data_IF_309418095589
#
_entry.id   IF_309418095589
#
_cell.length_a   1.000
_cell.length_b   1.000
_cell.length_c   1.000
_cell.angle_alpha   90.00
_cell.angle_beta   90.00
_cell.angle_gamma   90.00
#
_symmetry.space_group_name_H-M   'P 1'
#
loop_
_entity.id
_entity.type
_entity.pdbx_description
1 polymer ?
#
# COMPACT_ATOMS: atom_id res chain seq x y z
N UNK A 1 -5.42 -23.56 17.98
CA UNK A 1 -4.64 -22.20 17.46
C UNK A 1 -5.82 -20.98 17.31
N UNK A 2 -4.89 -20.10 17.04
CA UNK A 2 -6.19 -18.81 16.97
C UNK A 2 -5.24 -17.85 15.84
N UNK A 3 -6.04 -16.73 15.39
CA UNK A 3 -5.22 -15.71 15.17
C UNK A 3 -6.54 -14.78 15.14
N UNK A 4 -6.05 -13.47 15.68
CA UNK A 4 -7.00 -12.80 16.84
C UNK A 4 -6.55 -11.20 15.97
N UNK A 5 -7.50 -10.80 15.11
CA UNK A 5 -7.87 -9.59 14.68
C UNK A 5 -8.38 -8.68 15.16
N UNK A 6 -7.75 -7.14 15.57
CA UNK A 6 -9.00 -6.03 16.41
C UNK A 6 -8.60 -5.29 15.43
N UNK A 7 -9.39 -4.74 14.59
CA UNK A 7 -9.82 -3.00 14.03
C UNK A 7 -10.94 -2.51 14.49
N UNK A 8 -10.69 -0.77 14.58
CA UNK A 8 -11.61 0.07 15.22
C UNK A 8 -11.48 1.23 14.40
N UNK A 9 -11.99 2.34 14.56
CA UNK A 9 -11.76 3.44 14.09
C UNK A 9 -11.89 4.87 15.47
N UNK A 10 -11.00 5.68 15.67
CA UNK A 10 -11.31 6.84 16.22
C UNK A 10 -10.57 8.09 16.24
N UNK A 11 -11.64 8.76 16.42
CA UNK A 11 -11.58 9.99 16.48
C UNK A 11 -9.96 10.74 17.42
N UNK A 12 -9.46 11.29 16.77
CA UNK A 12 -8.22 12.35 18.07
C UNK A 12 -7.80 13.39 17.79
N UNK A 13 -8.51 14.48 17.89
CA UNK A 13 -8.50 15.94 17.85
C UNK A 13 -9.05 16.16 16.18
N UNK A 14 -10.12 15.80 15.93
CA UNK A 14 -10.59 16.13 15.11
C UNK A 14 -10.10 15.43 13.83
N UNK A 15 -9.18 14.26 13.87
CA UNK A 15 -8.51 13.46 13.10
C UNK A 15 -8.67 12.07 12.94
N UNK A 16 -9.61 11.56 12.16
CA UNK A 16 -10.05 9.93 12.12
C UNK A 16 -8.53 9.23 12.31
N UNK A 17 -8.45 8.24 12.89
CA UNK A 17 -7.62 6.99 12.89
C UNK A 17 -7.98 6.01 13.07
N UNK A 18 -7.45 4.80 12.13
CA UNK A 18 -7.93 3.31 12.10
C UNK A 18 -7.01 2.44 13.25
N UNK A 19 -7.50 1.96 13.67
CA UNK A 19 -6.94 1.57 15.09
C UNK A 19 -6.43 -0.07 14.28
N UNK A 20 -5.03 -0.75 14.31
CA UNK A 20 -5.28 -1.75 13.68
C UNK A 20 -4.42 -3.15 14.50
N UNK A 21 -4.49 -3.95 15.00
CA UNK A 21 -4.00 -5.08 15.56
C UNK A 21 -4.14 -6.51 15.18
N UNK A 22 -2.55 -7.52 14.83
CA UNK A 22 -3.27 -8.64 14.94
C UNK A 22 -2.44 -9.36 15.95
N UNK A 23 -2.35 -10.66 16.09
CA UNK A 23 -1.87 -11.63 16.93
C UNK A 23 -1.88 -12.94 16.50
N UNK A 24 -1.11 -13.78 15.91
CA UNK A 24 -1.06 -15.47 15.33
C UNK A 24 -0.25 -16.09 16.37
N UNK A 25 -1.05 -17.34 16.14
CA UNK A 25 -0.41 -18.71 17.08
C UNK A 25 -1.01 -18.25 18.58
N UNK A 26 -1.83 -18.10 18.64
CA UNK A 26 -2.63 -17.67 19.96
C UNK A 26 -3.62 -18.97 20.47
N UNK A 27 -2.52 -19.72 21.53
CA UNK A 27 -3.27 -21.02 21.88
C UNK A 27 -4.41 -20.48 23.37
N UNK A 28 -5.35 -21.01 22.98
CA UNK A 28 -6.24 -20.59 24.14
C UNK A 28 -7.07 -21.54 24.89
N UNK A 29 -6.60 -22.68 25.80
CA UNK A 29 -6.69 -23.79 26.60
C UNK A 29 -7.85 -23.84 27.46
N UNK A 30 -7.94 -22.34 27.85
CA UNK A 30 -8.96 -22.06 29.49
C UNK A 30 -9.71 -20.83 29.17
N UNK A 31 -11.04 -20.48 29.93
CA UNK A 31 -11.43 -19.23 29.63
C UNK A 31 -10.83 -18.41 30.62
N UNK A 32 -10.46 -17.34 30.41
CA UNK A 32 -9.14 -16.53 31.19
C UNK A 32 -10.60 -15.13 31.32
N UNK A 33 -10.74 -14.97 32.52
CA UNK A 33 -11.84 -13.76 32.81
C UNK A 33 -10.75 -12.74 33.13
N UNK A 34 -11.41 -11.27 33.37
CA UNK A 34 -10.58 -10.28 33.71
C UNK A 34 -9.72 -10.06 34.88
N UNK A 35 -10.30 -10.53 36.49
CA UNK A 35 -10.03 -11.01 37.29
C UNK A 35 -9.12 -11.93 37.17
N UNK A 36 -9.02 -13.28 36.20
CA UNK A 36 -7.85 -13.94 36.12
C UNK A 36 -6.02 -13.08 35.66
N UNK A 37 -6.76 -12.27 35.08
CA UNK A 37 -5.38 -11.72 34.31
C UNK A 37 -4.80 -10.63 35.03
N UNK A 38 -5.97 -10.02 36.01
CA UNK A 38 -5.24 -8.88 36.94
C UNK A 38 -5.04 -8.81 38.06
N UNK A 39 -5.55 -10.14 38.89
CA UNK A 39 -5.25 -10.88 40.51
C UNK A 39 -4.55 -12.20 40.19
N UNK A 40 -4.70 -12.95 39.32
CA UNK A 40 -3.85 -14.37 39.27
C UNK A 40 -2.84 -14.08 38.11
N UNK A 41 -2.30 -12.57 37.91
CA UNK A 41 -1.53 -12.92 37.12
C UNK A 41 -1.19 -14.03 35.89
N UNK A 42 -2.20 -14.26 35.20
CA UNK A 42 -2.19 -15.51 34.03
C UNK A 42 -1.83 -14.34 32.73
N UNK A 43 -1.44 -14.75 32.20
CA UNK A 43 -0.62 -14.26 31.29
C UNK A 43 -1.63 -14.12 29.90
N UNK A 44 -2.42 -13.08 29.58
CA UNK A 44 -3.44 -12.99 28.67
C UNK A 44 -2.42 -12.44 27.20
N UNK A 45 -2.85 -12.56 26.08
CA UNK A 45 -2.29 -12.69 24.68
C UNK A 45 -2.52 -11.21 24.96
N UNK A 46 -1.19 -10.40 24.34
CA UNK A 46 -1.37 -8.78 24.10
C UNK A 46 -1.25 -8.74 22.55
N UNK A 47 -2.22 -7.98 22.47
CA UNK A 47 -2.63 -6.88 20.59
C UNK A 47 -1.52 -5.60 20.75
N UNK A 48 -0.61 -5.40 19.90
CA UNK A 48 -0.23 -4.25 19.80
C UNK A 48 -1.38 -3.60 19.09
N UNK A 49 -1.99 -2.73 19.27
CA UNK A 49 -2.77 -2.01 18.81
C UNK A 49 -1.81 -0.64 18.27
N UNK A 50 -1.96 -0.47 16.53
CA UNK A 50 -1.43 0.99 15.53
C UNK A 50 -2.05 1.64 15.19
N UNK A 51 -2.33 2.90 15.41
CA UNK A 51 -3.13 3.95 15.24
C UNK A 51 -2.47 3.70 13.44
N UNK A 52 -3.43 4.25 12.36
CA UNK A 52 -2.88 4.60 10.94
C UNK A 52 -3.38 5.82 10.94
N UNK A 53 -3.13 6.97 10.31
CA UNK A 53 -4.00 7.81 10.29
C UNK A 53 -4.63 7.27 8.72
N UNK A 54 -5.64 7.67 8.43
CA UNK A 54 -6.27 7.14 7.08
C UNK A 54 -6.29 8.34 6.18
N UNK A 55 -5.80 8.07 4.85
CA UNK A 55 -5.96 8.61 3.75
C UNK A 55 -7.09 8.14 3.03
N UNK A 56 -8.25 8.78 1.90
CA UNK A 56 -8.49 7.99 1.24
C UNK A 56 -8.19 7.77 0.38
N UNK A 57 -7.33 7.71 -0.35
CA UNK A 57 -6.58 6.50 -1.03
C UNK A 57 -5.72 5.55 -0.59
N UNK A 58 -6.38 4.05 -1.20
CA UNK A 58 -6.11 3.04 -1.07
C UNK A 58 -5.30 1.94 -2.28
N UNK A 59 -4.27 1.16 -2.20
CA UNK A 59 -4.53 0.22 -3.42
C UNK A 59 -5.56 -0.84 -3.22
N UNK A 60 -6.23 -1.11 -4.38
CA UNK A 60 -7.74 -2.15 -4.23
C UNK A 60 -6.44 -2.88 -4.98
N UNK A 61 -6.45 -3.26 -6.27
CA UNK A 61 -5.18 -4.48 -6.80
C UNK A 61 -4.00 -3.78 -6.85
N UNK A 62 -2.73 -5.03 -6.35
CA UNK A 62 -1.37 -4.66 -7.05
C UNK A 62 -1.29 -6.13 -7.71
N UNK A 63 -0.84 -5.93 -9.23
CA UNK A 63 -0.54 -6.87 -10.14
C UNK A 63 1.11 -6.77 -9.90
N UNK A 64 2.38 -7.52 -10.28
CA UNK A 64 3.26 -7.60 -10.12
C UNK A 64 3.75 -9.30 -10.97
N UNK A 65 3.01 -9.93 -11.33
CA UNK A 65 3.53 -11.00 -11.96
C UNK A 65 3.71 -11.37 -13.59
N UNK A 66 3.69 -10.32 -13.96
CA UNK A 66 3.59 -10.31 -15.52
C UNK A 66 4.13 -11.25 -16.31
N UNK A 67 4.04 -11.63 -17.40
CA UNK A 67 4.24 -12.40 -18.65
C UNK A 67 5.20 -12.16 -19.49
N UNK A 68 6.04 -13.41 -19.33
CA UNK A 68 7.21 -13.07 -20.15
C UNK A 68 6.67 -13.37 -21.51
N UNK A 69 7.64 -12.20 -22.30
CA UNK A 69 8.85 -11.32 -22.18
C UNK A 69 8.17 -10.44 -21.23
N UNK A 70 7.23 -10.21 -20.82
CA UNK A 70 6.59 -8.36 -20.20
C UNK A 70 6.71 -8.60 -18.94
N UNK A 71 7.11 -9.38 -17.76
CA UNK A 71 7.10 -9.77 -16.93
C UNK A 71 7.09 -8.47 -15.79
N UNK A 72 7.89 -7.66 -16.22
CA UNK A 72 8.04 -6.04 -15.28
C UNK A 72 7.22 -5.17 -16.21
N UNK A 73 6.66 -5.46 -17.78
CA UNK A 73 5.73 -4.29 -18.00
C UNK A 73 4.54 -4.68 -18.07
N UNK A 74 3.89 -5.42 -17.59
CA UNK A 74 2.45 -6.00 -17.61
C UNK A 74 2.06 -5.50 -15.72
N UNK A 75 3.14 -4.87 -15.01
CA UNK A 75 2.97 -4.58 -13.88
C UNK A 75 1.62 -3.34 -13.53
N UNK A 76 0.84 -3.84 -13.04
CA UNK A 76 0.01 -2.40 -12.69
C UNK A 76 -1.29 -2.77 -11.09
N UNK A 77 -1.08 -1.59 -10.43
CA UNK A 77 -1.59 -0.67 -9.36
C UNK A 77 -2.58 0.40 -9.70
N UNK A 78 -3.82 -0.40 -8.70
CA UNK A 78 -5.43 0.26 -8.76
C UNK A 78 -5.16 1.11 -7.59
N UNK A 79 -5.27 2.39 -7.72
CA UNK A 79 -5.64 2.96 -6.52
C UNK A 79 -7.02 3.49 -6.40
N UNK A 80 -7.79 3.11 -5.44
CA UNK A 80 -8.93 3.77 -4.82
C UNK A 80 -9.31 4.43 -4.26
N UNK A 81 -10.17 5.76 -4.47
CA UNK A 81 -10.57 6.27 -3.52
C UNK A 81 -12.03 5.68 -2.45
N UNK A 82 -11.34 5.68 -1.58
CA UNK A 82 -12.36 5.02 -0.08
C UNK A 82 -12.54 5.53 0.61
N UNK A 83 -12.70 7.32 0.51
CA UNK A 83 -13.27 7.97 1.12
C UNK A 83 -14.61 8.62 0.65
N UNK A 84 -15.17 9.69 1.33
CA UNK A 84 -16.27 10.04 1.03
C UNK A 84 -16.58 11.30 0.03
N UNK A 85 -15.27 11.92 -0.01
CA UNK A 85 -14.84 13.28 -0.68
C UNK A 85 -13.82 12.68 -1.90
N UNK A 86 -14.54 13.83 -2.82
CA UNK A 86 -13.27 13.89 -3.99
C UNK A 86 -12.16 14.76 -3.68
N UNK A 87 -10.98 13.64 -4.01
CA UNK A 87 -9.57 13.72 -3.99
C UNK A 87 -8.96 13.88 -5.29
N UNK A 88 -8.04 14.76 -4.92
CA UNK A 88 -7.40 15.45 -6.08
C UNK A 88 -5.64 14.45 -6.16
N UNK A 89 -5.82 14.43 -7.58
CA UNK A 89 -4.89 13.16 -7.75
C UNK A 89 -3.23 14.13 -8.10
N UNK A 90 -4.17 15.69 -8.37
CA UNK A 90 -2.81 16.17 -8.19
C UNK A 90 -1.36 16.82 -7.16
N UNK A 91 -0.05 16.56 -7.39
CA UNK A 91 0.95 16.52 -6.54
C UNK A 91 1.44 14.69 -6.15
N UNK A 92 -0.06 13.95 -6.17
CA UNK A 92 0.24 12.67 -5.90
C UNK A 92 1.32 11.80 -5.55
N UNK A 93 2.14 11.26 -5.37
CA UNK A 93 3.66 10.79 -5.25
C UNK A 93 3.60 9.58 -5.22
N UNK A 94 3.72 8.31 -6.64
CA UNK A 94 4.40 6.94 -6.41
C UNK A 94 5.31 6.24 -6.29
N UNK A 95 5.75 5.76 -5.46
CA UNK A 95 6.93 5.62 -5.31
C UNK A 95 7.54 4.14 -5.13
N UNK A 96 8.52 3.71 -5.73
CA UNK A 96 9.21 2.71 -5.28
C UNK A 96 10.24 2.14 -4.09
N UNK A 97 9.83 1.75 -3.02
CA UNK A 97 11.19 1.90 -1.83
C UNK A 97 12.06 0.76 -1.69
N UNK A 98 12.90 1.27 -0.77
CA UNK A 98 13.99 0.00 -0.11
C UNK A 98 13.20 -0.50 0.28
N UNK A 99 13.97 -2.16 0.76
CA UNK A 99 14.40 -2.85 -0.38
C UNK A 99 13.42 -3.11 -1.71
N UNK A 100 14.30 -3.38 -2.48
CA UNK A 100 13.62 -3.38 -3.96
C UNK A 100 12.87 -4.59 -4.11
N UNK A 101 13.91 -5.68 -3.50
CA UNK A 101 13.60 -7.14 -3.47
C UNK A 101 13.33 -7.98 -2.18
N UNK A 102 13.04 -8.92 -1.66
CA UNK A 102 12.38 -9.57 -0.49
C UNK A 102 13.89 -9.72 0.03
N UNK A 103 14.28 -9.33 1.39
CA UNK A 103 15.29 -9.88 2.02
C UNK A 103 14.65 -10.57 3.79
N UNK A 104 15.29 -11.15 4.15
CA UNK A 104 15.28 -11.56 5.33
C UNK A 104 15.30 -10.27 6.80
N UNK A 105 17.08 -9.04 5.98
CA UNK A 105 16.92 -8.20 7.36
C UNK A 105 16.84 -7.35 6.66
N UNK A 106 16.11 -6.24 6.99
CA UNK A 106 15.80 -4.40 6.05
C UNK A 106 17.39 -4.03 6.53
N UNK A 107 17.40 -3.17 5.62
CA UNK A 107 18.71 -2.15 5.07
C UNK A 107 19.11 -1.52 6.49
N UNK A 108 19.78 -0.92 7.10
CA UNK A 108 20.06 0.23 8.54
C UNK A 108 20.09 1.37 7.08
N UNK A 109 19.26 2.06 7.49
CA UNK A 109 19.21 3.10 6.80
C UNK A 109 20.09 4.20 7.62
N UNK A 110 20.70 4.99 6.95
CA UNK A 110 21.70 6.16 7.78
C UNK A 110 20.66 7.42 8.15
N UNK A 111 19.97 7.02 9.34
CA UNK A 111 19.74 8.56 9.42
C UNK A 111 20.76 9.23 11.04
N UNK A 112 20.63 10.67 10.82
CA UNK A 112 21.70 11.15 11.90
C UNK A 112 20.86 10.99 13.29
N UNK A 113 19.84 10.60 13.43
CA UNK A 113 19.26 10.76 14.86
C UNK A 113 18.83 9.56 15.56
N UNK A 114 19.54 8.54 14.73
CA UNK A 114 19.21 6.92 14.62
C UNK A 114 17.87 6.08 15.14
N UNK A 115 16.69 7.27 14.26
CA UNK A 115 15.07 6.84 14.65
C UNK A 115 15.19 6.57 12.97
N UNK A 116 14.03 5.42 13.27
CA UNK A 116 13.85 4.73 11.51
C UNK A 116 12.29 5.85 11.47
N UNK A 117 12.92 6.91 10.94
CA UNK A 117 12.08 8.06 10.49
C UNK A 117 11.59 8.00 8.81
N UNK A 118 12.81 8.00 8.33
CA UNK A 118 12.79 8.17 6.81
C UNK A 118 12.37 6.31 6.51
N UNK A 119 12.05 6.63 5.01
CA UNK A 119 11.93 5.23 4.31
C UNK A 119 12.80 5.85 2.92
N UNK A 120 13.39 5.20 2.14
CA UNK A 120 14.50 5.41 1.17
C UNK A 120 13.86 4.87 -0.06
N UNK A 121 13.64 6.11 -1.36
CA UNK A 121 13.12 5.74 -2.38
C UNK A 121 13.50 5.44 -3.46
N UNK A 122 13.93 4.20 -4.24
CA UNK A 122 15.04 4.07 -5.51
C UNK A 122 14.26 5.20 -6.65
N UNK A 123 12.96 4.89 -6.68
CA UNK A 123 12.17 6.13 -7.67
C UNK A 123 11.03 6.76 -6.86
N UNK A 124 10.77 8.02 -7.43
CA UNK A 124 9.28 8.60 -7.24
C UNK A 124 8.99 9.28 -8.27
N UNK A 125 7.72 8.90 -8.57
CA UNK A 125 6.92 9.26 -9.84
C UNK A 125 5.91 10.57 -9.14
N UNK A 126 5.80 11.38 -9.79
CA UNK A 126 4.35 12.68 -9.24
C UNK A 126 3.93 13.15 -10.07
N UNK A 127 2.33 13.13 -10.14
CA UNK A 127 0.90 13.40 -10.88
C UNK A 127 1.37 15.23 -10.89
N UNK A 128 1.73 15.50 -12.29
CA UNK A 128 1.82 16.83 -12.37
C UNK A 128 0.80 17.66 -12.74
N UNK A 129 0.31 18.60 -11.96
CA UNK A 129 -1.10 19.40 -12.30
C UNK A 129 -1.06 20.42 -11.44
N UNK A 130 -2.21 21.28 -11.18
CA UNK A 130 -2.19 22.52 -10.74
C UNK A 130 -2.90 22.77 -9.54
N UNK A 131 -3.25 21.38 -8.89
CA UNK A 131 -4.22 21.15 -7.76
C UNK A 131 -5.17 20.64 -7.77
N UNK A 132 -6.14 20.82 -9.15
CA UNK A 132 -7.47 20.44 -8.91
C UNK A 132 -7.89 20.09 -10.11
N UNK A 133 -6.57 19.39 -11.10
CA UNK A 133 -6.87 18.88 -13.05
C UNK A 133 -7.36 17.27 -12.35
N UNK A 134 -7.32 16.81 -11.79
CA UNK A 134 -7.24 15.25 -11.82
C UNK A 134 -8.18 14.78 -10.42
N UNK A 135 -9.73 15.12 -10.20
CA UNK A 135 -10.41 14.71 -9.37
C UNK A 135 -10.57 13.40 -9.70
N UNK A 136 -10.78 12.56 -8.61
CA UNK A 136 -11.01 11.08 -8.08
C UNK A 136 -12.51 11.03 -7.11
N UNK A 137 -13.13 10.53 -7.91
CA UNK A 137 -14.49 10.86 -6.89
C UNK A 137 -14.57 9.74 -6.31
N UNK A 138 -15.31 9.39 -5.06
CA UNK A 138 -15.35 8.60 -4.04
C UNK A 138 -15.99 7.42 -4.86
N UNK A 139 -15.06 6.14 -4.71
CA UNK A 139 -15.58 4.82 -5.11
C UNK A 139 -15.13 4.68 -6.38
N UNK A 140 -13.89 6.11 -7.10
CA UNK A 140 -13.76 5.81 -8.54
C UNK A 140 -11.84 5.19 -7.83
N UNK A 141 -11.67 4.15 -8.84
CA UNK A 141 -10.48 3.62 -9.37
C UNK A 141 -9.77 4.74 -10.55
N UNK A 142 -8.11 4.50 -10.37
CA UNK A 142 -7.61 4.68 -11.38
C UNK A 142 -6.10 3.62 -11.56
N UNK A 143 -5.46 3.77 -12.66
CA UNK A 143 -4.65 2.90 -12.51
C UNK A 143 -3.22 3.43 -12.99
N UNK A 144 -2.09 3.05 -12.78
CA UNK A 144 -0.84 3.00 -12.83
C UNK A 144 -0.12 2.02 -13.20
N UNK A 145 0.65 2.11 -14.59
CA UNK A 145 1.27 0.33 -14.92
C UNK A 145 2.38 1.32 -15.63
N UNK A 146 3.37 -0.23 -15.74
CA UNK A 146 4.58 0.16 -16.10
C UNK A 146 5.06 0.54 -17.48
N UNK A 147 4.17 -0.35 -18.70
CA UNK A 147 3.84 0.34 -19.78
C UNK A 147 2.55 0.56 -19.97
N UNK A 148 2.38 1.61 -20.65
CA UNK A 148 0.98 1.60 -21.14
C UNK A 148 0.74 1.63 -22.43
N UNK A 149 0.66 -0.17 -23.00
CA UNK A 149 0.16 -0.57 -24.22
C UNK A 149 -0.36 -2.22 -23.94
N UNK A 150 -0.85 -2.17 -25.18
CA UNK A 150 -1.52 -3.90 -25.34
C UNK A 150 -0.75 -4.69 -26.11
N UNK A 151 -0.25 -5.43 -24.84
CA UNK A 151 0.88 -6.55 -24.81
C UNK A 151 0.67 -7.65 -25.32
N UNK A 152 -0.78 -7.83 -25.86
CA UNK A 152 -1.49 -9.02 -26.01
C UNK A 152 -0.85 -9.09 -27.34
N UNK A 153 -0.54 -8.23 -28.29
CA UNK A 153 -0.28 -8.33 -29.17
C UNK A 153 0.76 -8.91 -30.01
N UNK A 154 2.04 -9.17 -28.94
CA UNK A 154 2.63 -9.75 -28.97
C UNK A 154 3.16 -11.67 -28.23
N UNK A 155 2.09 -11.61 -27.08
CA UNK A 155 2.20 -12.27 -26.18
C UNK A 155 0.38 -12.63 -25.48
N UNK A 156 -0.84 -13.05 -26.34
CA UNK A 156 -1.80 -13.68 -26.27
C UNK A 156 -2.01 -13.15 -24.25
N UNK A 157 -1.08 -14.25 -23.86
CA UNK A 157 -1.68 -14.08 -22.31
C UNK A 157 -1.00 -13.26 -21.55
N UNK A 158 -0.82 -11.98 -22.13
CA UNK A 158 -0.72 -10.69 -21.68
C UNK A 158 -1.36 -9.68 -21.23
N UNK A 159 -1.41 -8.72 -20.95
CA UNK A 159 -2.44 -7.73 -20.81
C UNK A 159 -2.40 -6.50 -21.74
N UNK A 160 -4.04 -6.29 -21.82
CA UNK A 160 -3.65 -4.80 -22.23
C UNK A 160 -3.85 -3.69 -21.28
N UNK A 161 -3.07 -3.15 -21.12
CA UNK A 161 -2.54 -1.61 -20.07
C UNK A 161 -2.82 -0.29 -21.14
N UNK A 162 -3.16 -0.55 -22.51
CA UNK A 162 -3.28 0.65 -23.45
C UNK A 162 -4.38 1.87 -22.69
N UNK A 163 -4.76 1.80 -22.00
CA UNK A 163 -6.36 2.26 -21.14
C UNK A 163 -5.91 2.97 -20.31
N UNK A 164 -4.53 2.62 -19.53
CA UNK A 164 -4.58 3.10 -17.96
C UNK A 164 -3.90 4.37 -17.98
N UNK A 165 -4.94 5.53 -17.06
CA UNK A 165 -4.85 6.92 -16.81
C UNK A 165 -3.43 7.18 -16.68
N UNK A 166 -2.26 6.56 -16.07
CA UNK A 166 -0.99 6.53 -16.10
C UNK A 166 0.20 5.78 -16.17
N UNK A 167 0.91 6.14 -16.68
CA UNK A 167 2.60 4.96 -17.03
C UNK A 167 3.50 5.88 -16.16
N UNK A 168 4.08 4.95 -15.56
CA UNK A 168 5.36 4.78 -14.60
C UNK A 168 5.97 5.28 -15.67
N UNK A 169 6.61 6.42 -16.21
CA UNK A 169 7.82 7.02 -17.15
C UNK A 169 8.81 6.76 -16.61
N UNK A 170 10.25 6.39 -16.72
CA UNK A 170 11.53 6.19 -16.59
C UNK A 170 12.27 6.93 -17.17
N UNK A 171 12.07 7.80 -17.73
CA UNK A 171 13.32 8.82 -18.75
C UNK A 171 13.44 7.69 -19.89
N UNK A 172 13.76 6.16 -19.79
CA UNK A 172 14.14 5.63 -20.58
C UNK A 172 13.68 5.56 -22.09
N UNK A 173 14.39 5.61 -23.12
CA UNK A 173 13.74 6.49 -24.06
C UNK A 173 13.21 4.65 -25.00
N UNK A 174 13.73 3.98 -24.69
CA UNK A 174 13.88 2.43 -24.82
C UNK A 174 12.52 1.52 -24.20
N UNK A 175 11.82 2.39 -23.23
CA UNK A 175 11.12 1.65 -22.47
C UNK A 175 10.14 2.21 -21.84
N UNK A 176 9.76 3.92 -22.69
CA UNK A 176 8.25 4.17 -22.52
C UNK A 176 7.66 4.13 -23.59
N UNK A 177 6.74 4.51 -23.17
CA UNK A 177 5.45 4.23 -23.98
C UNK A 177 5.18 5.84 -24.99
N UNK A 178 4.91 5.57 -26.79
CA UNK A 178 4.94 6.81 -27.25
C UNK A 178 3.97 8.01 -27.58
#
# INVERSE_FOLDING_TARGET
IYSVNVSGKVDYNGQDYYLNGAVSNVSIFEDITEEDAIENNKKVPSINIRPAKVGPLCFREIYYCGVTPYYFRDQTYEIYNNGDEVFYLDSLCFAQLEPNVATATLPVWPDEDGVDNYVYGIVVWQISGSGKDYPLQPGESFLIVQEARDHRVNNASSFDNSMAEWEAWSGNAGRDNP
#
